data_IF_847822761543
#
_entry.id   IF_847822761543
#
_cell.length_a   1.000
_cell.length_b   1.000
_cell.length_c   1.000
_cell.angle_alpha   90.00
_cell.angle_beta   90.00
_cell.angle_gamma   90.00
#
_symmetry.space_group_name_H-M   'P 1'
#
loop_
_entity.id
_entity.type
_entity.pdbx_description
1 polymer ?
#
# COMPACT_ATOMS: atom_id res chain seq x y z
N UNK A 1 -8.06 16.06 -15.96
CA UNK A 1 -8.44 14.91 -15.76
C UNK A 1 -7.29 13.82 -14.91
N UNK A 2 -7.59 13.49 -13.75
CA UNK A 2 -6.74 12.19 -13.37
C UNK A 2 -6.86 11.18 -13.76
N UNK A 3 -5.83 10.62 -14.47
CA UNK A 3 -5.27 9.63 -14.86
C UNK A 3 -5.72 8.30 -14.27
N UNK A 4 -6.23 7.20 -13.99
CA UNK A 4 -6.15 6.64 -13.50
C UNK A 4 -5.46 5.53 -13.96
N UNK A 5 -4.08 4.64 -13.96
CA UNK A 5 -3.71 3.85 -14.12
C UNK A 5 -3.77 2.83 -13.43
N UNK A 6 -4.41 1.46 -13.70
CA UNK A 6 -4.64 -0.13 -12.73
C UNK A 6 -3.23 -0.91 -13.17
N UNK A 7 -2.34 -0.44 -13.99
CA UNK A 7 -1.58 -1.27 -14.60
C UNK A 7 -0.12 -1.29 -13.22
N UNK A 8 0.32 0.02 -12.90
CA UNK A 8 1.16 0.22 -11.63
C UNK A 8 1.14 -1.20 -10.26
N UNK A 9 0.17 -1.85 -10.12
CA UNK A 9 -0.04 -3.11 -9.66
C UNK A 9 0.67 -3.98 -9.90
N UNK A 10 1.11 -4.01 -11.57
CA UNK A 10 1.47 -5.03 -11.73
C UNK A 10 2.97 -4.73 -11.60
N UNK A 11 3.36 -3.28 -12.10
CA UNK A 11 4.60 -2.89 -11.71
C UNK A 11 5.25 -3.47 -10.54
N UNK A 12 4.48 -2.98 -9.24
CA UNK A 12 4.49 -3.28 -7.99
C UNK A 12 4.92 -4.93 -7.41
N UNK A 13 4.64 -5.82 -8.34
CA UNK A 13 5.30 -7.20 -8.27
C UNK A 13 6.69 -7.22 -8.33
N UNK A 14 7.44 -6.46 -9.02
CA UNK A 14 8.50 -6.37 -9.13
C UNK A 14 9.58 -6.26 -7.73
N UNK A 15 8.27 -5.19 -7.01
CA UNK A 15 9.10 -5.25 -5.32
C UNK A 15 8.33 -6.38 -4.57
N UNK A 16 7.72 -6.95 -4.57
CA UNK A 16 7.00 -8.34 -3.92
C UNK A 16 5.43 -8.94 -4.67
N UNK A 17 5.29 -9.44 -3.34
CA UNK A 17 3.80 -10.03 -3.65
C UNK A 17 2.86 -8.63 -3.32
N UNK A 18 2.28 -8.32 -4.66
CA UNK A 18 1.36 -7.33 -4.95
C UNK A 18 -0.14 -7.84 -5.16
N UNK A 19 -0.93 -7.75 -3.71
CA UNK A 19 -2.43 -7.91 -4.07
C UNK A 19 -3.40 -7.09 -4.01
N UNK A 20 -3.10 -5.92 -4.07
CA UNK A 20 -3.93 -4.46 -4.38
C UNK A 20 -4.95 -5.00 -5.30
N UNK A 21 -5.09 -5.09 -6.27
CA UNK A 21 -6.37 -5.16 -6.97
C UNK A 21 -7.50 -5.93 -6.09
N UNK A 22 -7.14 -7.24 -4.96
CA UNK A 22 -7.92 -7.73 -4.42
C UNK A 22 -8.69 -6.83 -3.48
N UNK A 23 -8.39 -5.32 -3.11
CA UNK A 23 -8.95 -4.89 -1.99
C UNK A 23 -9.70 -4.10 -2.36
N UNK A 24 -11.56 -4.29 -1.82
CA UNK A 24 -12.46 -3.54 -1.86
C UNK A 24 -12.51 -2.27 -1.07
N UNK A 25 -11.54 -1.85 -0.29
CA UNK A 25 -11.64 -0.60 0.27
C UNK A 25 -12.36 -0.57 1.40
N UNK A 26 -12.73 -1.66 2.03
CA UNK A 26 -13.99 -1.99 3.30
C UNK A 26 -13.66 -1.28 4.53
N UNK A 27 -11.58 -0.96 5.12
CA UNK A 27 -11.67 -0.27 5.98
C UNK A 27 -11.02 -1.66 7.40
N UNK A 28 -11.09 -2.57 7.17
CA UNK A 28 -10.92 -3.40 8.13
C UNK A 28 -9.56 -3.14 8.43
N UNK A 29 -8.70 -3.28 7.71
CA UNK A 29 -7.09 -3.26 8.29
C UNK A 29 -6.86 -1.79 9.07
N UNK A 30 -8.11 -0.59 8.35
CA UNK A 30 -7.38 0.93 9.47
C UNK A 30 -8.24 0.53 10.52
N UNK A 31 -9.38 -0.19 10.87
CA UNK A 31 -9.74 -0.36 12.49
C UNK A 31 -8.80 -0.95 13.31
N UNK A 32 -8.01 -2.18 12.63
CA UNK A 32 -7.55 -2.75 13.50
C UNK A 32 -5.95 -2.47 13.74
N UNK A 33 -5.92 -1.37 12.74
CA UNK A 33 -4.05 -1.12 13.18
C UNK A 33 -4.04 -0.16 13.96
N UNK A 34 -3.40 -0.70 14.78
CA UNK A 34 -2.59 -0.07 16.58
C UNK A 34 -2.19 1.68 16.57
N UNK A 35 -1.44 1.48 14.58
CA UNK A 35 -0.93 2.86 14.17
C UNK A 35 -2.16 3.35 13.84
N UNK A 36 -2.43 4.71 14.59
CA UNK A 36 -3.85 5.41 14.59
C UNK A 36 -3.37 6.65 13.47
N UNK A 37 -3.38 6.60 11.97
CA UNK A 37 -2.57 7.29 11.34
C UNK A 37 -3.51 7.55 10.07
N UNK A 38 -4.33 8.64 9.61
CA UNK A 38 -4.66 8.79 8.14
C UNK A 38 -5.00 8.10 7.39
N UNK A 39 -6.27 6.75 7.60
CA UNK A 39 -6.74 5.55 7.05
C UNK A 39 -5.58 4.71 6.33
N UNK A 40 -4.19 4.74 7.48
CA UNK A 40 -3.34 3.29 7.32
C UNK A 40 -3.87 2.14 7.46
N UNK A 41 -3.37 1.16 6.97
CA UNK A 41 -2.93 1.32 5.60
C UNK A 41 -3.63 1.18 3.61
N UNK A 42 -4.92 1.44 4.38
CA UNK A 42 -6.03 1.46 3.18
C UNK A 42 -5.80 2.34 2.09
N UNK A 43 -5.40 3.11 2.64
CA UNK A 43 -5.26 4.47 1.84
C UNK A 43 -3.82 4.54 0.57
N UNK A 44 -2.95 4.06 1.10
CA UNK A 44 -1.83 3.75 0.56
C UNK A 44 -2.15 3.05 -1.01
N UNK A 45 -3.03 1.02 -0.25
CA UNK A 45 -3.13 0.23 -1.60
C UNK A 45 -4.37 1.13 -2.14
N UNK A 46 -5.03 2.11 -1.86
CA UNK A 46 -5.76 3.12 -2.43
C UNK A 46 -5.08 3.08 -4.13
N UNK A 47 -3.79 3.94 -3.43
CA UNK A 47 -3.31 4.64 -4.17
C UNK A 47 -2.19 3.74 -5.18
N UNK A 48 -2.38 2.90 -5.00
CA UNK A 48 -1.87 1.08 -5.79
C UNK A 48 -3.07 1.41 -7.09
N UNK A 49 -3.88 1.18 -6.47
CA UNK A 49 -4.88 0.70 -7.40
C UNK A 49 -5.06 1.76 -8.52
N UNK A 50 -4.90 2.95 -7.98
CA UNK A 50 -5.28 3.91 -9.17
C UNK A 50 -3.83 4.90 -9.64
N UNK A 51 -2.63 3.86 -9.61
CA UNK A 51 -1.47 4.59 -9.84
C UNK A 51 -0.99 5.96 -9.45
N UNK A 52 -1.32 6.16 -8.59
CA UNK A 52 -0.96 7.43 -7.75
C UNK A 52 0.38 7.42 -7.10
N UNK A 53 1.20 7.19 -8.13
CA UNK A 53 2.94 7.27 -7.46
C UNK A 53 3.23 8.47 -6.35
N UNK A 54 3.05 9.74 -6.96
CA UNK A 54 3.52 11.05 -6.68
C UNK A 54 3.00 10.87 -5.08
N UNK A 55 1.65 10.59 -5.03
CA UNK A 55 1.03 10.58 -3.59
C UNK A 55 1.76 9.30 -2.68
N UNK A 56 2.07 8.42 -3.19
CA UNK A 56 2.87 7.70 -2.78
C UNK A 56 4.41 7.71 -1.99
N UNK A 57 5.01 8.80 -3.25
CA UNK A 57 5.99 8.82 -2.95
C UNK A 57 6.19 10.06 -2.03
N UNK A 58 5.18 10.84 -1.81
CA UNK A 58 5.02 12.45 -0.91
C UNK A 58 4.36 11.40 0.65
N UNK A 59 3.61 10.55 0.49
CA UNK A 59 3.87 9.61 1.50
C UNK A 59 4.61 8.58 1.89
N UNK A 60 5.82 8.72 1.47
CA UNK A 60 6.59 7.51 1.23
C UNK A 60 7.26 7.74 3.02
N UNK A 61 7.75 8.50 3.74
CA UNK A 61 8.13 8.65 5.11
C UNK A 61 6.59 7.72 6.15
N UNK A 62 5.80 7.59 5.49
CA UNK A 62 4.79 6.87 6.48
C UNK A 62 4.54 5.74 6.52
N UNK A 63 5.41 5.03 5.31
CA UNK A 63 5.31 3.47 5.07
C UNK A 63 6.41 2.85 6.55
N UNK A 64 7.40 3.90 7.22
CA UNK A 64 8.25 3.57 8.12
C UNK A 64 7.67 3.28 9.13
N UNK A 65 6.13 3.99 9.87
CA UNK A 65 5.51 4.16 10.75
C UNK A 65 4.87 2.51 10.96
N UNK A 66 4.88 1.46 9.49
CA UNK A 66 4.52 0.23 9.85
C UNK A 66 5.52 -0.42 10.29
N UNK A 67 5.04 -1.25 11.57
CA UNK A 67 5.55 -2.31 12.16
C UNK A 67 5.58 -3.46 12.08
N UNK A 68 4.92 -4.22 10.43
CA UNK A 68 4.85 -5.21 10.15
C UNK A 68 3.97 -6.33 10.72
N UNK A 69 3.19 -6.17 11.71
CA UNK A 69 2.40 -7.00 12.63
C UNK A 69 1.60 -8.06 12.42
N UNK A 70 1.08 -7.60 11.11
CA UNK A 70 0.42 -8.67 10.26
C UNK A 70 -0.80 -8.81 10.59
N UNK A 71 -1.39 -8.03 11.55
CA UNK A 71 -3.31 -7.80 11.71
C UNK A 71 -3.99 -7.88 10.32
N UNK A 72 -3.57 -6.45 10.07
CA UNK A 72 -4.22 -5.96 8.68
C UNK A 72 -4.32 -7.40 8.02
N UNK A 73 -3.26 -7.86 7.53
CA UNK A 73 -3.59 -9.03 6.74
C UNK A 73 -4.07 -10.37 7.44
N UNK A 74 -4.56 -10.98 8.12
CA UNK A 74 -4.69 -12.13 8.85
C UNK A 74 -6.32 -11.45 8.87
N UNK A 75 -6.79 -10.18 9.07
CA UNK A 75 -7.80 -9.95 9.14
C UNK A 75 -8.64 -9.41 7.87
N UNK A 76 -8.27 -9.55 6.90
CA UNK A 76 -8.98 -8.94 5.35
C UNK A 76 -9.40 -10.04 5.16
N UNK A 77 -10.93 -9.35 4.72
CA UNK A 77 -11.68 -10.48 4.20
C UNK A 77 -12.02 -10.98 2.81
N UNK A 78 -10.75 -10.05 2.22
CA UNK A 78 -10.34 -10.35 0.75
C UNK A 78 -9.26 -11.26 0.48
N UNK A 79 -8.44 -11.09 1.76
CA UNK A 79 -7.00 -12.12 1.18
C UNK A 79 -6.15 -10.61 0.61
N UNK A 80 -6.00 -9.78 0.74
CA UNK A 80 -5.78 -8.32 -0.20
C UNK A 80 -4.36 -7.94 0.67
N UNK A 81 -3.33 -9.42 0.93
CA UNK A 81 -2.36 -8.94 2.38
C UNK A 81 -1.80 -7.42 2.34
N UNK A 82 -2.79 -6.54 3.08
CA UNK A 82 -1.92 -5.09 3.46
C UNK A 82 -0.44 -5.04 4.30
N UNK A 83 0.06 -6.35 4.56
CA UNK A 83 1.63 -6.02 5.12
C UNK A 83 2.24 -6.31 4.13
N UNK A 84 1.97 -7.04 3.05
CA UNK A 84 2.92 -7.65 2.23
C UNK A 84 2.97 -6.32 0.90
N UNK A 85 1.76 -5.57 1.03
CA UNK A 85 1.37 -4.70 0.21
C UNK A 85 2.55 -3.28 0.08
N UNK A 86 2.58 -2.87 1.88
CA UNK A 86 3.29 -2.15 2.40
C UNK A 86 4.56 -2.26 2.69
N UNK A 87 5.23 -3.71 2.49
CA UNK A 87 6.74 -3.68 2.57
C UNK A 87 7.34 -3.66 0.97
N UNK A 88 5.99 -4.06 -0.21
CA UNK A 88 6.38 -3.92 -1.40
C UNK A 88 6.87 -2.43 -1.69
N UNK A 89 5.34 -1.40 -0.79
CA UNK A 89 5.54 -0.20 -1.39
C UNK A 89 6.90 0.46 -1.02
N UNK A 90 7.70 -0.02 0.43
CA UNK A 90 8.64 0.48 1.33
C UNK A 90 9.57 0.32 -0.08
N UNK A 91 9.92 -0.61 -0.81
CA UNK A 91 10.99 -1.50 -1.20
C UNK A 91 10.76 -0.58 -3.02
N UNK A 92 10.01 -0.05 -3.30
CA UNK A 92 9.31 0.64 -4.42
C UNK A 92 10.12 2.13 -4.08
N UNK A 93 9.43 2.47 -3.08
CA UNK A 93 9.99 3.98 -2.58
C UNK A 93 11.16 4.26 -2.40
N UNK A 94 12.03 2.87 -1.69
CA UNK A 94 13.72 2.94 -1.43
C UNK A 94 14.48 3.01 -2.70
N UNK A 95 13.74 2.54 -3.81
CA UNK A 95 14.04 2.65 -5.07
C UNK A 95 14.10 3.86 -6.03
N UNK A 96 12.96 4.21 -5.80
CA UNK A 96 12.98 5.79 -6.61
C UNK A 96 13.42 6.54 -6.11
N UNK A 97 13.48 6.90 -4.46
CA UNK A 97 14.63 7.83 -3.99
C UNK A 97 16.09 7.78 -3.63
N UNK A 98 16.82 6.36 -4.71
CA UNK A 98 18.49 6.63 -5.11
C UNK A 98 18.60 6.68 -6.48
N UNK A 99 17.46 6.81 -7.35
CA UNK A 99 17.91 7.21 -8.62
C UNK A 99 17.27 9.02 -8.19
N UNK A 100 17.49 9.68 -7.61
CA UNK A 100 17.23 11.12 -7.65
C UNK A 100 18.37 11.64 -6.22
#
# INVERSE_FOLDING_TARGET
>A
MTVVSPEFAEELKEYGDDTALQCFNCGTCVAICPLVDDSFPRRLIRYVQIGARERILASGRDLWKCLHCGLCSRTCPRQADPGEIILGLKRYVLAAWREE
#
